data_IF_206279328254
#
_entry.id   IF_206279328254
#
_cell.length_a   1.000
_cell.length_b   1.000
_cell.length_c   1.000
_cell.angle_alpha   90.00
_cell.angle_beta   90.00
_cell.angle_gamma   90.00
#
_symmetry.space_group_name_H-M   'P 1'
#
loop_
_entity.id
_entity.type
_entity.pdbx_description
1 polymer ?
#
# COMPACT_ATOMS: atom_id res chain seq x y z
N UNK A 1 24.63 -10.94 -41.15
CA UNK A 1 23.76 -11.23 -39.44
C UNK A 1 23.43 -10.10 -39.14
N UNK A 2 22.23 -10.13 -39.17
CA UNK A 2 21.25 -8.78 -38.85
C UNK A 2 20.87 -8.73 -37.22
N UNK A 3 21.74 -7.49 -37.07
CA UNK A 3 22.79 -6.74 -36.03
C UNK A 3 20.62 -6.68 -34.99
N UNK A 4 20.59 -7.09 -34.50
CA UNK A 4 18.48 -7.19 -33.61
C UNK A 4 18.82 -6.79 -32.68
N UNK A 5 19.95 -5.13 -32.49
CA UNK A 5 20.08 -3.98 -31.73
C UNK A 5 18.29 -3.14 -32.34
N UNK A 6 17.11 -3.88 -31.74
CA UNK A 6 16.44 -2.82 -31.54
C UNK A 6 16.35 -2.25 -30.49
N UNK A 7 17.12 -1.19 -30.56
CA UNK A 7 16.84 0.26 -30.36
C UNK A 7 15.31 0.11 -29.86
N UNK A 8 15.19 0.30 -28.07
CA UNK A 8 13.96 0.68 -27.27
C UNK A 8 12.68 1.55 -28.46
N UNK A 9 11.61 0.89 -28.61
CA UNK A 9 10.59 1.80 -28.86
C UNK A 9 10.79 3.00 -28.48
N UNK A 10 11.62 4.15 -28.96
CA UNK A 10 11.06 5.54 -28.84
C UNK A 10 10.68 5.53 -29.95
N UNK A 11 9.38 6.33 -29.57
CA UNK A 11 8.56 6.40 -31.07
C UNK A 11 9.09 7.87 -32.19
N UNK A 12 8.21 8.40 -32.65
CA UNK A 12 8.71 9.83 -33.71
C UNK A 12 9.77 10.45 -33.16
N UNK A 13 10.13 10.57 -31.07
CA UNK A 13 10.73 11.61 -31.24
C UNK A 13 12.25 10.52 -30.27
N UNK A 14 13.11 10.54 -31.66
CA UNK A 14 14.16 10.19 -31.13
C UNK A 14 15.12 10.81 -30.19
N UNK A 15 15.57 10.60 -29.24
CA UNK A 15 16.43 11.60 -28.70
C UNK A 15 17.77 11.91 -29.34
N UNK A 16 18.36 11.19 -30.70
CA UNK A 16 19.54 11.89 -31.78
C UNK A 16 18.99 12.81 -32.26
N UNK A 17 17.51 13.16 -32.34
CA UNK A 17 17.39 14.55 -33.15
C UNK A 17 17.01 15.43 -32.45
N UNK A 18 15.78 15.22 -31.41
CA UNK A 18 14.92 16.57 -31.19
C UNK A 18 15.60 17.05 -29.95
N UNK A 19 16.72 16.21 -28.94
CA UNK A 19 17.07 16.69 -27.76
C UNK A 19 18.51 17.11 -27.87
N UNK A 20 19.03 17.15 -28.86
CA UNK A 20 20.55 17.39 -29.50
C UNK A 20 21.36 18.29 -27.98
N UNK A 21 20.31 19.68 -27.95
CA UNK A 21 20.74 21.13 -27.08
C UNK A 21 20.44 20.63 -25.96
N UNK A 22 20.11 19.52 -25.53
CA UNK A 22 19.30 18.98 -23.70
C UNK A 22 20.53 18.07 -23.24
N UNK A 23 21.48 18.76 -22.29
CA UNK A 23 22.24 17.60 -21.35
C UNK A 23 21.71 16.44 -21.12
N UNK A 24 22.73 15.54 -20.88
CA UNK A 24 22.13 14.25 -20.71
C UNK A 24 21.58 13.92 -19.99
N UNK A 25 21.72 14.48 -18.26
CA UNK A 25 20.53 13.99 -17.26
C UNK A 25 19.37 14.63 -17.65
N UNK A 26 19.39 16.27 -18.15
CA UNK A 26 17.97 16.20 -18.78
C UNK A 26 17.29 15.13 -19.52
N UNK A 27 17.75 14.62 -20.73
CA UNK A 27 17.15 13.94 -21.49
C UNK A 27 16.48 12.90 -20.80
N UNK A 28 17.44 12.25 -19.57
CA UNK A 28 16.62 11.47 -18.56
C UNK A 28 15.65 11.35 -18.14
N UNK A 29 15.39 12.76 -17.43
CA UNK A 29 14.27 12.83 -16.68
C UNK A 29 13.30 13.36 -16.94
N UNK A 30 13.30 14.45 -18.40
CA UNK A 30 12.39 14.52 -19.62
C UNK A 30 12.04 13.61 -20.26
N UNK A 31 12.21 12.46 -20.31
CA UNK A 31 11.70 11.46 -20.79
C UNK A 31 11.33 10.48 -20.29
N UNK A 32 11.41 10.66 -18.36
CA UNK A 32 10.98 9.63 -17.16
C UNK A 32 9.66 10.32 -17.24
N UNK A 33 9.37 12.02 -17.32
CA UNK A 33 8.26 12.17 -16.79
C UNK A 33 7.62 12.07 -18.13
N UNK A 34 7.85 12.17 -19.46
CA UNK A 34 7.24 12.46 -20.55
C UNK A 34 6.51 10.89 -20.53
N UNK A 35 7.42 9.94 -20.19
CA UNK A 35 6.49 8.38 -20.24
C UNK A 35 5.57 8.18 -19.29
N UNK A 36 5.73 9.05 -17.97
CA UNK A 36 4.70 9.13 -16.87
C UNK A 36 3.41 10.00 -17.43
N UNK A 37 3.56 11.12 -18.43
CA UNK A 37 2.45 11.94 -19.25
C UNK A 37 1.97 11.29 -20.54
N UNK A 38 2.93 10.69 -21.56
CA UNK A 38 1.81 9.90 -22.84
C UNK A 38 1.26 8.35 -22.39
N UNK A 39 1.29 7.92 -21.18
CA UNK A 39 0.46 6.94 -20.80
C UNK A 39 -1.20 7.47 -20.23
N UNK A 40 -0.96 9.10 -20.24
CA UNK A 40 -2.20 9.69 -19.68
C UNK A 40 -3.41 10.23 -19.98
N UNK A 41 -3.34 10.42 -21.49
CA UNK A 41 -4.26 11.00 -22.30
C UNK A 41 -5.56 9.85 -22.82
N UNK A 42 -5.14 8.35 -22.89
CA UNK A 42 -6.53 7.19 -22.64
C UNK A 42 -6.85 6.67 -21.39
N UNK A 43 -6.01 6.59 -20.08
CA UNK A 43 -6.39 5.97 -18.75
C UNK A 43 -6.86 6.54 -18.26
N UNK A 44 -7.63 8.21 -18.27
CA UNK A 44 -8.36 8.63 -17.56
C UNK A 44 -9.74 8.35 -17.29
N UNK A 45 -10.07 7.42 -18.31
CA UNK A 45 -11.41 6.23 -18.02
C UNK A 45 -11.48 5.49 -17.33
N UNK A 46 -10.58 4.77 -17.00
CA UNK A 46 -10.24 3.14 -16.23
C UNK A 46 -10.18 3.49 -14.58
N UNK A 47 -10.10 4.76 -14.20
CA UNK A 47 -9.41 5.01 -12.89
C UNK A 47 -10.92 5.35 -12.11
N UNK A 48 -12.48 4.95 -12.77
CA UNK A 48 -13.65 5.19 -12.29
C UNK A 48 -14.07 4.07 -11.08
N UNK A 49 -13.24 3.13 -11.77
CA UNK A 49 -13.76 1.76 -10.96
C UNK A 49 -12.86 0.89 -10.15
N UNK A 50 -12.04 1.80 -9.07
CA UNK A 50 -11.27 0.94 -8.13
C UNK A 50 -12.25 0.38 -6.96
N UNK A 51 -13.21 -0.23 -6.97
CA UNK A 51 -14.07 -1.06 -6.48
C UNK A 51 -13.63 -1.02 -4.73
N UNK A 52 -13.97 0.37 -4.17
CA UNK A 52 -13.60 0.50 -2.66
C UNK A 52 -13.89 -1.21 -1.88
N UNK A 53 -13.20 -2.02 -1.59
CA UNK A 53 -13.11 -2.68 -0.84
C UNK A 53 -13.79 -2.23 0.43
N UNK A 54 -15.09 -3.08 0.37
CA UNK A 54 -16.36 -3.08 1.93
C UNK A 54 -15.10 -3.14 2.64
N UNK A 55 -15.07 -2.40 3.62
CA UNK A 55 -14.03 -2.78 5.17
C UNK A 55 -15.11 -3.25 5.96
N UNK A 56 -15.29 -4.89 6.20
CA UNK A 56 -15.55 -5.59 7.20
C UNK A 56 -15.95 -5.01 9.10
N UNK A 57 -17.03 -4.90 9.05
CA UNK A 57 -16.99 -4.34 10.28
C UNK A 57 -15.97 -5.23 11.52
N UNK A 58 -15.55 -4.51 12.37
CA UNK A 58 -15.16 -5.26 13.24
C UNK A 58 -15.76 -5.61 14.79
N UNK A 59 -16.58 -6.62 15.01
CA UNK A 59 -17.42 -7.09 15.79
C UNK A 59 -16.63 -7.61 17.21
N UNK A 60 -15.26 -8.07 17.00
CA UNK A 60 -14.71 -8.18 18.60
C UNK A 60 -13.78 -7.14 19.33
N UNK A 61 -14.36 -7.38 20.68
CA UNK A 61 -13.63 -5.98 21.41
C UNK A 61 -13.17 -6.52 22.40
N UNK A 62 -11.55 -5.67 22.29
CA UNK A 62 -10.61 -6.38 23.48
C UNK A 62 -9.89 -5.41 24.12
N UNK A 63 -10.01 -5.48 25.69
CA UNK A 63 -9.19 -5.04 26.63
C UNK A 63 -7.94 -5.69 26.70
N UNK A 64 -6.88 -5.05 26.61
CA UNK A 64 -5.59 -4.96 26.34
C UNK A 64 -4.76 -4.39 27.71
N UNK A 65 -4.12 -4.87 28.19
CA UNK A 65 -3.08 -4.30 29.62
C UNK A 65 -1.80 -4.75 28.90
N UNK A 66 -1.30 -3.59 28.63
CA UNK A 66 0.56 -3.82 28.30
C UNK A 66 1.08 -3.30 29.28
N UNK A 67 2.59 -3.96 29.77
CA UNK A 67 3.69 -3.46 30.28
C UNK A 67 4.01 -2.66 28.91
N UNK A 68 4.30 -1.26 29.52
CA UNK A 68 5.36 -0.19 28.88
C UNK A 68 6.83 0.21 30.22
N UNK A 69 7.69 0.33 29.43
CA UNK A 69 9.29 0.55 30.15
C UNK A 69 9.33 0.67 31.96
N UNK A 70 9.80 -0.43 32.27
CA UNK A 70 9.69 -0.63 33.71
C UNK A 70 8.65 -1.38 34.18
N UNK A 71 7.80 -0.58 35.03
CA UNK A 71 6.69 -1.12 35.86
C UNK A 71 5.37 0.00 35.38
N UNK A 72 5.68 0.59 34.71
CA UNK A 72 4.30 1.67 34.02
C UNK A 72 3.13 0.79 32.96
N UNK A 73 2.23 0.23 33.29
CA UNK A 73 1.01 -0.21 32.85
C UNK A 73 0.57 0.64 32.18
N UNK A 74 -0.19 -0.14 30.83
CA UNK A 74 -1.42 1.20 30.10
C UNK A 74 -2.37 0.22 29.78
N UNK A 75 -3.78 0.64 29.53
CA UNK A 75 -4.81 -0.26 28.93
C UNK A 75 -5.21 0.22 27.95
N UNK A 76 -5.59 -0.04 26.70
CA UNK A 76 -6.06 -0.08 25.69
C UNK A 76 -7.29 -1.00 25.10
N UNK A 77 -7.76 0.25 24.43
CA UNK A 77 -9.45 -1.22 23.79
C UNK A 77 -9.02 -0.98 22.72
N UNK A 78 -9.26 -2.51 21.89
CA UNK A 78 -8.94 -2.20 20.65
C UNK A 78 -9.88 -3.51 19.74
N UNK A 79 -10.17 -2.99 18.91
CA UNK A 79 -11.19 -3.65 17.86
C UNK A 79 -10.75 -4.37 16.65
N UNK A 80 -10.97 -5.85 16.76
CA UNK A 80 -10.92 -6.81 15.70
C UNK A 80 -12.11 -7.63 14.53
N UNK A 81 -11.38 -7.75 13.70
CA UNK A 81 -12.42 -8.57 12.55
C UNK A 81 -12.70 -10.11 12.68
N UNK A 82 -11.45 -11.03 13.50
CA UNK A 82 -10.79 -12.15 13.48
C UNK A 82 -10.96 -12.52 15.31
N UNK A 83 -11.14 -13.75 15.28
CA UNK A 83 -11.01 -13.91 16.62
C UNK A 83 -9.37 -14.52 16.40
N UNK A 84 -8.43 -14.97 15.59
CA UNK A 84 -7.19 -15.05 15.49
C UNK A 84 -6.40 -13.96 15.63
N UNK A 85 -6.64 -12.60 14.91
CA UNK A 85 -5.93 -11.54 15.44
C UNK A 85 -6.30 -11.34 16.42
N UNK A 86 -7.70 -11.39 17.29
CA UNK A 86 -7.56 -10.85 18.45
C UNK A 86 -6.91 -11.92 19.34
N UNK A 87 -6.68 -12.91 19.24
CA UNK A 87 -6.00 -14.14 20.34
C UNK A 87 -4.21 -13.81 20.25
N UNK A 88 -3.47 -12.90 18.75
CA UNK A 88 -2.84 -13.31 18.61
C UNK A 88 -2.50 -11.92 18.87
N UNK A 89 -3.11 -10.84 19.13
CA UNK A 89 -2.81 -9.27 19.68
C UNK A 89 -2.46 -9.60 21.31
N UNK A 90 -3.69 -10.84 22.06
CA UNK A 90 -3.52 -10.62 23.28
C UNK A 90 -2.42 -11.69 24.10
N UNK A 91 -1.99 -12.73 23.39
CA UNK A 91 -0.47 -13.36 23.32
C UNK A 91 0.36 -12.86 22.86
N UNK A 92 0.69 -11.15 22.76
CA UNK A 92 1.95 -10.72 22.93
C UNK A 92 2.96 -10.85 24.22
N UNK A 93 4.09 -10.63 23.87
CA UNK A 93 4.81 -10.71 25.43
C UNK A 93 4.79 -9.70 25.94
N UNK A 94 4.26 -8.30 25.31
CA UNK A 94 3.99 -6.74 26.08
C UNK A 94 2.95 -7.21 26.77
N UNK A 95 2.20 -8.09 27.17
CA UNK A 95 0.73 -8.19 27.21
C UNK A 95 0.70 -9.25 28.44
N UNK A 96 0.24 -7.90 29.82
CA UNK A 96 0.41 -8.54 31.05
C UNK A 96 -1.43 -9.06 31.26
N UNK A 97 -2.64 -8.45 30.88
CA UNK A 97 -3.65 -8.92 31.37
C UNK A 97 -4.76 -8.77 29.85
N UNK A 98 -5.37 -9.67 29.01
CA UNK A 98 -6.43 -9.55 27.81
C UNK A 98 -7.92 -9.87 28.08
N UNK A 99 -8.94 -9.30 27.73
CA UNK A 99 -10.27 -10.21 28.69
C UNK A 99 -11.07 -9.00 26.18
N UNK A 100 -11.91 -10.26 26.52
CA UNK A 100 -13.15 -9.79 25.54
C UNK A 100 -14.21 -9.02 26.05
N UNK A 101 -14.00 -7.94 25.76
CA UNK A 101 -15.12 -6.99 26.16
C UNK A 101 -16.54 -7.51 25.29
N UNK A 102 -16.45 -7.80 24.34
CA UNK A 102 -17.15 -7.88 23.59
C UNK A 102 -17.02 -8.67 22.06
N UNK A 103 -17.84 -9.36 21.99
CA UNK A 103 -18.25 -10.81 20.91
C UNK A 103 -19.42 -10.66 20.50
N UNK A 104 -19.73 -10.34 19.13
CA UNK A 104 -21.16 -10.48 18.21
C UNK A 104 -21.00 -12.08 17.68
N UNK A 105 -21.45 -13.03 18.39
CA UNK A 105 -21.31 -14.44 17.65
C UNK A 105 -23.10 -14.33 16.86
N UNK A 106 -22.44 -14.34 15.69
CA UNK A 106 -23.43 -14.87 14.55
C UNK A 106 -22.93 -16.13 14.37
N UNK A 107 -23.98 -16.66 15.51
CA UNK A 107 -24.16 -18.36 15.45
C UNK A 107 -25.43 -18.34 14.53
N UNK A 108 -25.14 -18.80 13.43
CA UNK A 108 -26.21 -19.41 12.00
C UNK A 108 -26.55 -21.05 12.93
#
# INVERSE_FOLDING_TARGET
MNNLNKTYHKGNFRSGEWSKHLRPYLKRIGNKRWRKTGKGLSEFEEVKNLRRRKTSKKEIVVRITNRFYGNIEFTRIRKYRTMRDAQNSMNRSSVIRAEIIKKVDNTI
#
